data_IF_328310768266
#
_entry.id   IF_328310768266
#
_cell.length_a   1.000
_cell.length_b   1.000
_cell.length_c   1.000
_cell.angle_alpha   90.00
_cell.angle_beta   90.00
_cell.angle_gamma   90.00
#
_symmetry.space_group_name_H-M   'P 1'
#
loop_
_entity.id
_entity.type
_entity.pdbx_description
1 polymer ?
#
# COMPACT_ATOMS: atom_id res chain seq x y z
N UNK A 1 -16.05 40.66 -1.91
CA UNK A 1 -16.32 39.52 -1.91
C UNK A 1 -15.79 39.22 -2.78
N UNK A 2 -14.26 38.73 -2.57
CA UNK A 2 -12.97 38.51 -3.31
C UNK A 2 -13.49 37.38 -4.18
N UNK A 3 -13.41 37.34 -4.93
CA UNK A 3 -14.20 36.35 -6.81
C UNK A 3 -12.21 35.29 -6.60
N UNK A 4 -12.34 34.36 -6.21
CA UNK A 4 -11.19 33.16 -6.69
C UNK A 4 -11.18 33.39 -8.21
N UNK A 5 -9.65 33.57 -8.69
CA UNK A 5 -9.62 33.47 -10.23
C UNK A 5 -9.64 31.91 -10.89
N UNK A 6 -10.10 32.55 -11.94
CA UNK A 6 -10.47 30.49 -13.07
C UNK A 6 -9.09 29.66 -12.68
N UNK A 7 -8.11 30.60 -12.85
CA UNK A 7 -6.88 29.99 -12.30
C UNK A 7 -6.47 29.19 -11.46
N UNK A 8 -6.84 29.18 -10.25
CA UNK A 8 -6.70 29.12 -8.47
C UNK A 8 -7.97 27.76 -8.82
N UNK A 9 -9.27 28.35 -9.45
CA UNK A 9 -9.99 26.92 -9.30
C UNK A 9 -9.36 25.93 -9.99
N UNK A 10 -8.72 26.13 -11.61
CA UNK A 10 -8.58 24.94 -12.35
C UNK A 10 -7.44 23.95 -11.50
N UNK A 11 -6.21 25.00 -10.58
CA UNK A 11 -5.02 24.48 -9.58
C UNK A 11 -5.94 23.38 -8.99
N UNK A 12 -6.62 24.09 -7.90
CA UNK A 12 -7.49 23.08 -6.98
C UNK A 12 -7.79 21.51 -7.79
N UNK A 13 -8.54 21.46 -8.97
CA UNK A 13 -9.11 20.54 -9.31
C UNK A 13 -8.15 19.89 -10.06
N UNK A 14 -7.01 20.23 -10.56
CA UNK A 14 -5.79 19.36 -11.00
C UNK A 14 -5.34 18.95 -9.70
N UNK A 15 -5.19 19.53 -8.76
CA UNK A 15 -4.53 18.79 -7.37
C UNK A 15 -5.15 17.73 -6.75
N UNK A 16 -7.04 18.16 -6.62
CA UNK A 16 -7.94 17.00 -6.61
C UNK A 16 -7.28 15.55 -6.82
N UNK A 17 -7.31 15.95 -8.67
CA UNK A 17 -7.41 14.86 -9.59
C UNK A 17 -6.56 13.77 -9.24
N UNK A 18 -5.35 14.41 -9.55
CA UNK A 18 -3.93 13.85 -8.81
C UNK A 18 -4.16 13.54 -7.72
N UNK A 19 -4.55 13.90 -6.54
CA UNK A 19 -4.68 12.61 -5.24
C UNK A 19 -5.62 11.92 -4.98
N UNK A 20 -6.29 12.12 -5.59
CA UNK A 20 -7.83 10.61 -5.84
C UNK A 20 -7.04 10.12 -6.46
N UNK A 21 -6.48 10.13 -7.99
CA UNK A 21 -5.67 9.12 -8.27
C UNK A 21 -4.81 8.33 -7.82
N UNK A 22 -3.47 9.40 -6.95
CA UNK A 22 -2.52 8.83 -6.03
C UNK A 22 -2.86 7.92 -5.05
N UNK A 23 -4.31 8.21 -4.36
CA UNK A 23 -5.02 7.41 -3.19
C UNK A 23 -5.36 6.03 -3.16
N UNK A 24 -5.72 6.21 -5.11
CA UNK A 24 -6.45 4.82 -5.51
C UNK A 24 -5.48 3.60 -5.90
N UNK A 25 -4.56 4.30 -6.24
CA UNK A 25 -3.31 3.59 -6.92
C UNK A 25 -2.57 2.92 -5.48
N UNK A 26 -2.10 3.56 -4.78
CA UNK A 26 -1.74 3.22 -3.19
C UNK A 26 -2.43 2.15 -2.88
N UNK A 27 -3.60 2.74 -2.48
CA UNK A 27 -4.45 1.96 -1.52
C UNK A 27 -4.89 0.19 -2.71
N UNK A 28 -5.01 0.53 -3.64
CA UNK A 28 -5.28 -1.09 -4.55
C UNK A 28 -3.70 -1.50 -4.27
N UNK A 29 -2.46 -1.14 -4.24
CA UNK A 29 -1.16 -1.33 -4.07
C UNK A 29 -0.66 -2.33 -3.05
N UNK A 30 -1.66 -1.53 -1.70
CA UNK A 30 -1.58 -2.05 -0.48
C UNK A 30 -2.46 -3.28 -0.20
N UNK A 31 -3.82 -2.85 -0.91
CA UNK A 31 -4.93 -4.23 -0.71
C UNK A 31 -4.37 -5.45 -1.49
N UNK A 32 -3.78 -5.52 -2.76
CA UNK A 32 -3.03 -6.54 -3.54
C UNK A 32 -2.10 -7.33 -2.67
N UNK A 33 -1.34 -6.39 -2.13
CA UNK A 33 0.18 -7.30 -1.28
C UNK A 33 -0.71 -8.08 -0.26
N UNK A 34 -1.77 -7.06 0.99
CA UNK A 34 -2.06 -7.47 1.79
C UNK A 34 -3.25 -8.94 1.36
N UNK A 35 -3.40 -9.07 1.07
CA UNK A 35 -4.58 -10.35 0.43
C UNK A 35 -3.51 -11.42 0.38
N UNK A 36 -2.93 -10.88 -0.34
CA UNK A 36 -1.86 -12.39 -0.96
C UNK A 36 -0.67 -12.73 -0.37
N UNK A 37 -0.64 -12.19 1.12
CA UNK A 37 0.25 -12.10 2.34
C UNK A 37 -0.74 -13.21 3.08
N UNK A 38 -2.47 -12.35 3.56
CA UNK A 38 -3.21 -13.07 4.12
C UNK A 38 -3.27 -14.43 3.63
N UNK A 39 -3.72 -15.01 2.27
CA UNK A 39 -3.70 -16.22 1.63
C UNK A 39 -3.16 -17.15 2.20
N UNK A 40 -1.82 -16.64 2.25
CA UNK A 40 -0.52 -17.46 1.98
C UNK A 40 -0.19 -17.98 3.15
N UNK A 41 -0.29 -16.99 4.70
CA UNK A 41 0.30 -16.55 5.64
C UNK A 41 -1.07 -16.84 6.87
N UNK A 42 -1.95 -16.64 6.50
CA UNK A 42 -3.08 -16.90 7.49
C UNK A 42 -3.75 -18.04 6.79
N UNK A 43 -4.37 -17.50 6.20
CA UNK A 43 -4.96 -19.27 5.24
C UNK A 43 -4.30 -20.09 4.90
N UNK A 44 -2.96 -20.16 5.25
CA UNK A 44 -2.40 -21.47 4.32
C UNK A 44 -2.77 -22.13 3.10
N UNK A 45 -3.07 -21.08 2.69
CA UNK A 45 -3.17 -21.36 0.93
C UNK A 45 -2.02 -21.68 0.31
N UNK A 46 -2.10 -22.53 -0.47
CA UNK A 46 -0.62 -22.62 -2.26
C UNK A 46 -0.89 -21.63 -2.60
N UNK A 47 0.84 -21.54 -3.10
CA UNK A 47 0.50 -20.61 -3.97
C UNK A 47 0.15 -20.59 -5.36
N UNK A 48 -0.25 -21.51 -5.54
CA UNK A 48 -1.22 -21.75 -6.62
C UNK A 48 -2.89 -21.55 -6.33
N UNK A 49 -3.27 -22.03 -5.54
CA UNK A 49 -4.79 -21.64 -4.99
C UNK A 49 -4.59 -20.15 -4.58
N UNK A 50 -4.02 -19.28 -4.16
CA UNK A 50 -3.87 -17.95 -4.09
C UNK A 50 -3.61 -17.00 -5.27
N UNK A 51 -3.14 -17.70 -6.44
CA UNK A 51 -3.34 -17.27 -7.30
C UNK A 51 -4.52 -17.42 -8.08
N UNK A 52 -4.85 -18.85 -8.04
CA UNK A 52 -6.32 -18.76 -8.66
C UNK A 52 -7.69 -17.80 -7.46
N UNK A 53 -7.54 -17.55 -6.64
CA UNK A 53 -8.30 -17.27 -6.08
C UNK A 53 -8.21 -15.25 -6.20
N UNK A 54 -7.42 -14.88 -6.45
CA UNK A 54 -6.88 -13.17 -6.62
C UNK A 54 -6.69 -13.32 -8.30
N UNK A 55 -7.08 -14.24 -8.78
CA UNK A 55 -7.40 -14.02 -10.32
C UNK A 55 -6.04 -13.27 -11.14
N UNK A 56 -4.57 -14.15 -10.71
CA UNK A 56 -3.30 -13.46 -10.88
C UNK A 56 -2.48 -14.58 -11.11
N UNK A 57 -1.15 -14.50 -12.30
CA UNK A 57 -0.48 -15.54 -11.88
C UNK A 57 0.43 -15.82 -11.35
N UNK A 58 0.59 -16.95 -10.78
CA UNK A 58 1.21 -17.54 -9.72
C UNK A 58 2.82 -16.87 -9.50
N UNK A 59 3.84 -16.24 -10.39
CA UNK A 59 4.66 -15.84 -10.29
C UNK A 59 4.81 -14.18 -9.97
N UNK A 60 3.02 -14.07 -9.65
CA UNK A 60 2.87 -12.47 -9.42
C UNK A 60 2.13 -12.39 -7.67
N UNK A 61 2.28 -13.75 -7.28
CA UNK A 61 1.75 -14.25 -5.94
C UNK A 61 3.50 -14.64 -5.34
N UNK A 62 4.48 -15.05 -6.00
CA UNK A 62 5.99 -15.17 -5.72
C UNK A 62 6.14 -13.68 -5.63
N UNK A 63 6.33 -12.81 -6.52
CA UNK A 63 6.84 -11.50 -6.74
C UNK A 63 6.72 -10.88 -5.65
N UNK A 64 5.03 -10.52 -4.91
CA UNK A 64 4.24 -9.61 -4.33
C UNK A 64 4.85 -10.64 -2.52
N UNK A 65 5.05 -11.41 -2.55
CA UNK A 65 5.72 -12.23 -1.05
C UNK A 65 6.84 -11.73 -1.33
N UNK A 66 7.52 -12.18 -2.04
CA UNK A 66 9.16 -11.38 -2.03
C UNK A 66 9.29 -10.17 -1.61
N UNK A 67 8.74 -9.19 -2.18
CA UNK A 67 9.00 -7.71 -1.97
C UNK A 67 7.93 -7.48 -0.62
N UNK A 68 6.86 -7.65 0.13
CA UNK A 68 6.77 -7.79 1.34
C UNK A 68 7.69 -8.57 2.57
N UNK A 69 8.58 -9.77 1.92
CA UNK A 69 9.20 -10.39 2.89
C UNK A 69 10.44 -9.58 3.32
N UNK A 70 10.78 -8.36 2.05
CA UNK A 70 11.97 -7.12 1.74
C UNK A 70 11.48 -6.63 2.38
N UNK A 71 10.65 -6.11 2.30
CA UNK A 71 10.00 -4.54 3.58
C UNK A 71 9.89 -5.06 4.85
N UNK A 72 10.15 -6.44 5.10
CA UNK A 72 9.62 -6.61 6.51
C UNK A 72 11.10 -7.07 6.90
N UNK A 73 11.83 -7.51 6.54
CA UNK A 73 13.33 -7.41 7.07
C UNK A 73 13.78 -6.27 7.11
N UNK A 74 13.72 -4.97 6.19
CA UNK A 74 14.31 -3.88 5.96
C UNK A 74 13.34 -3.26 7.08
N UNK A 75 12.20 -3.09 7.99
CA UNK A 75 11.80 -2.98 8.60
C UNK A 75 12.32 -3.21 10.10
N UNK A 76 12.66 -4.57 10.44
CA UNK A 76 13.46 -5.56 11.51
C UNK A 76 14.59 -4.76 11.42
N UNK A 77 15.60 -4.70 10.39
CA UNK A 77 16.86 -4.51 10.43
C UNK A 77 16.90 -2.65 10.63
N UNK A 78 16.30 -2.06 10.55
CA UNK A 78 15.95 -0.42 11.08
C UNK A 78 15.11 -0.48 11.77
N UNK A 79 14.63 -1.57 13.00
CA UNK A 79 14.06 -1.99 13.82
C UNK A 79 14.20 -2.37 14.37
N UNK A 80 15.09 -2.94 15.36
CA UNK A 80 15.38 -3.47 16.76
C UNK A 80 14.88 -2.30 18.02
N UNK A 81 14.68 -1.76 17.46
CA UNK A 81 13.42 -0.71 18.31
C UNK A 81 11.48 -0.66 18.14
N UNK A 82 11.26 -1.38 18.92
CA UNK A 82 9.83 -1.34 18.94
C UNK A 82 8.64 0.53 18.36
N UNK A 83 7.63 -0.02 18.30
CA UNK A 83 6.71 0.99 17.87
C UNK A 83 7.29 2.25 18.02
N UNK A 84 7.93 3.54 17.63
CA UNK A 84 7.87 4.80 18.01
C UNK A 84 7.29 5.23 19.45
N UNK A 85 7.94 5.40 20.72
CA UNK A 85 7.79 5.86 22.10
C UNK A 85 6.89 7.18 21.58
N UNK A 86 5.61 7.16 22.20
CA UNK A 86 4.99 8.23 22.22
C UNK A 86 6.07 9.10 23.39
N UNK A 87 6.31 10.01 22.39
CA UNK A 87 7.63 11.61 22.39
C UNK A 87 6.29 12.61 23.53
N UNK A 88 6.37 12.21 24.64
CA UNK A 88 6.10 12.70 25.91
C UNK A 88 6.38 14.14 25.50
N UNK A 89 5.58 15.17 25.42
CA UNK A 89 5.38 16.48 25.29
C UNK A 89 5.59 16.95 26.69
N UNK A 90 6.67 18.16 26.91
CA UNK A 90 6.82 18.31 28.15
C UNK A 90 6.19 19.62 28.08
#
# INVERSE_FOLDING_TARGET
MDRIPKSQLRAIRLMQDNFVRNLASSLSAYLRTYLTVSLVSVEQLSYAEAAQALDVPIGTVMSRLSRARERLRQLLDEGGAGPQGLRRVK
#
